data_IF_625107060272
#
_entry.id   IF_625107060272
#
_cell.length_a   1.000
_cell.length_b   1.000
_cell.length_c   1.000
_cell.angle_alpha   90.00
_cell.angle_beta   90.00
_cell.angle_gamma   90.00
#
_symmetry.space_group_name_H-M   'P 1'
#
loop_
_entity.id
_entity.type
_entity.pdbx_description
1 polymer ?
#
# COMPACT_ATOMS: atom_id res chain seq x y z
N UNK A 1 -102.12 55.55 -19.65
CA UNK A 1 -103.27 56.38 -18.88
C UNK A 1 -103.11 57.62 -19.15
N UNK A 2 -103.66 58.32 -20.28
CA UNK A 2 -103.68 59.32 -20.67
C UNK A 2 -104.51 60.51 -19.84
N UNK A 3 -104.34 61.39 -19.42
CA UNK A 3 -104.86 62.31 -18.64
C UNK A 3 -105.69 63.19 -19.60
N UNK A 4 -106.57 63.05 -20.35
CA UNK A 4 -107.13 64.14 -21.42
C UNK A 4 -107.29 65.57 -20.55
N UNK A 5 -106.43 66.39 -20.68
CA UNK A 5 -106.42 67.61 -19.91
C UNK A 5 -107.42 68.34 -20.49
N UNK A 6 -107.65 68.44 -21.76
CA UNK A 6 -108.92 68.87 -22.46
C UNK A 6 -109.74 68.50 -21.97
N UNK A 7 -110.30 67.39 -21.64
CA UNK A 7 -111.86 66.95 -21.31
C UNK A 7 -112.07 67.49 -19.37
N UNK A 8 -111.00 67.68 -18.65
CA UNK A 8 -111.06 68.22 -17.41
C UNK A 8 -110.66 69.43 -17.35
N UNK A 9 -110.12 70.57 -18.42
CA UNK A 9 -110.18 71.70 -19.01
C UNK A 9 -111.70 72.06 -19.45
N UNK A 10 -112.00 71.47 -19.67
CA UNK A 10 -113.78 71.43 -20.77
C UNK A 10 -114.77 71.60 -19.52
N UNK A 11 -114.55 70.57 -18.25
CA UNK A 11 -115.90 70.23 -17.39
C UNK A 11 -115.27 71.88 -16.08
N UNK A 12 -114.13 72.12 -16.21
CA UNK A 12 -113.93 73.22 -14.97
C UNK A 12 -113.92 74.53 -15.22
N UNK A 13 -114.33 74.45 -17.18
CA UNK A 13 -114.51 75.79 -17.28
C UNK A 13 -116.20 75.92 -17.39
N UNK A 14 -117.03 74.73 -18.04
CA UNK A 14 -118.23 74.63 -17.73
C UNK A 14 -118.34 74.97 -16.57
N UNK A 15 -118.31 74.27 -15.49
CA UNK A 15 -118.80 74.62 -14.25
C UNK A 15 -118.29 75.82 -13.64
N UNK A 16 -117.46 77.01 -14.32
CA UNK A 16 -117.58 78.35 -13.97
C UNK A 16 -118.07 79.58 -14.40
N UNK A 17 -118.56 78.43 -15.61
CA UNK A 17 -119.61 79.67 -16.85
C UNK A 17 -121.34 79.84 -15.76
N UNK A 18 -121.81 78.25 -15.14
CA UNK A 18 -122.93 78.48 -14.59
C UNK A 18 -122.93 78.98 -13.31
N UNK A 19 -122.19 79.30 -12.98
CA UNK A 19 -121.92 80.22 -11.59
C UNK A 19 -122.29 81.64 -11.87
N UNK A 20 -122.00 82.11 -12.71
CA UNK A 20 -121.93 83.60 -13.32
C UNK A 20 -124.05 84.15 -13.82
N UNK A 21 -124.26 82.70 -14.58
CA UNK A 21 -125.97 82.86 -14.76
C UNK A 21 -127.52 83.27 -14.07
N UNK A 22 -127.11 83.35 -12.73
CA UNK A 22 -128.65 83.49 -12.29
C UNK A 22 -128.21 85.09 -11.55
N UNK A 23 -128.82 85.86 -12.33
CA UNK A 23 -129.88 86.98 -12.19
C UNK A 23 -131.16 87.26 -11.83
N UNK A 24 -131.84 87.21 -10.95
CA UNK A 24 -133.60 87.17 -10.26
C UNK A 24 -133.63 89.08 -10.48
N UNK A 25 -134.23 89.00 -11.73
CA UNK A 25 -135.16 90.83 -11.90
C UNK A 25 -135.77 90.97 -10.82
N UNK A 26 -135.71 92.14 -10.65
CA UNK A 26 -136.31 93.74 -9.66
C UNK A 26 -137.61 93.41 -10.49
N UNK A 27 -138.62 93.03 -9.33
CA UNK A 27 -139.79 93.89 -9.49
C UNK A 27 -139.41 95.96 -9.32
N UNK A 28 -138.94 96.18 -10.05
CA UNK A 28 -138.91 97.80 -9.77
C UNK A 28 -140.08 98.53 -10.09
N UNK A 29 -140.63 99.12 -8.51
CA UNK A 29 -141.17 99.70 -7.93
C UNK A 29 -140.64 100.12 -6.50
N UNK A 30 -140.39 101.79 -6.68
CA UNK A 30 -139.91 102.54 -5.27
C UNK A 30 -138.43 102.33 -5.11
N UNK A 31 -137.04 102.43 -5.81
CA UNK A 31 -136.01 102.88 -5.35
C UNK A 31 -135.06 104.06 -6.33
N UNK A 32 -134.89 105.14 -6.06
CA UNK A 32 -134.02 106.39 -6.72
C UNK A 32 -132.53 105.39 -7.15
N UNK A 33 -132.20 106.01 -8.67
CA UNK A 33 -131.48 105.95 -9.58
C UNK A 33 -129.47 106.26 -8.71
N UNK A 34 -130.01 106.44 -7.51
CA UNK A 34 -128.41 106.75 -6.94
C UNK A 34 -127.98 105.72 -5.72
N UNK A 35 -128.62 104.41 -5.80
CA UNK A 35 -128.82 103.36 -4.83
C UNK A 35 -128.35 102.29 -5.97
N UNK A 36 -128.85 102.06 -6.94
CA UNK A 36 -127.92 101.11 -7.75
C UNK A 36 -126.86 101.29 -7.88
N UNK A 37 -126.17 102.46 -8.25
CA UNK A 37 -124.92 102.57 -8.57
C UNK A 37 -123.82 102.59 -7.69
N UNK A 38 -123.95 102.73 -6.48
CA UNK A 38 -123.46 102.18 -4.74
C UNK A 38 -123.43 100.74 -4.60
N UNK A 39 -124.44 99.63 -5.39
CA UNK A 39 -124.34 98.65 -4.64
C UNK A 39 -123.45 97.83 -6.20
N UNK A 40 -123.15 98.22 -7.30
CA UNK A 40 -122.40 97.73 -8.35
C UNK A 40 -120.87 98.08 -8.40
N UNK A 41 -120.92 99.14 -7.54
CA UNK A 41 -119.45 100.34 -6.97
C UNK A 41 -119.13 98.99 -5.52
N UNK A 42 -119.56 98.29 -5.16
CA UNK A 42 -119.15 97.72 -3.81
C UNK A 42 -119.03 96.00 -4.55
N UNK A 43 -119.51 95.53 -4.89
CA UNK A 43 -119.81 94.11 -6.27
C UNK A 43 -118.43 94.67 -7.06
N UNK A 44 -117.90 95.99 -7.27
CA UNK A 44 -116.56 95.65 -8.32
C UNK A 44 -115.72 95.86 -7.02
N UNK A 45 -115.93 96.57 -6.24
CA UNK A 45 -114.63 96.74 -5.08
C UNK A 45 -114.44 95.05 -4.29
N UNK A 46 -115.67 95.00 -4.52
CA UNK A 46 -115.14 92.95 -3.89
C UNK A 46 -114.62 91.91 -4.47
N UNK A 47 -115.50 92.01 -5.97
CA UNK A 47 -114.52 91.30 -6.86
C UNK A 47 -113.40 91.70 -7.13
N UNK A 48 -113.10 92.73 -7.35
CA UNK A 48 -111.32 93.87 -7.13
C UNK A 48 -110.36 93.24 -6.12
N UNK A 49 -110.81 92.91 -4.44
CA UNK A 49 -110.77 92.69 -3.73
C UNK A 49 -109.82 91.23 -3.75
N UNK A 50 -111.23 90.10 -4.31
CA UNK A 50 -111.17 88.80 -3.97
C UNK A 50 -110.27 88.31 -6.00
N UNK A 51 -109.88 89.69 -6.82
CA UNK A 51 -108.71 89.22 -7.65
C UNK A 51 -107.49 89.83 -6.93
N UNK A 52 -107.54 90.66 -6.22
CA UNK A 52 -106.28 91.16 -6.10
C UNK A 52 -105.46 89.98 -4.81
N UNK A 53 -106.62 88.67 -3.96
CA UNK A 53 -106.25 87.77 -3.40
C UNK A 53 -105.67 86.87 -3.78
N UNK A 54 -106.47 86.97 -4.76
CA UNK A 54 -105.91 85.15 -6.05
C UNK A 54 -104.86 85.76 -6.66
N UNK A 55 -104.57 86.88 -7.26
CA UNK A 55 -103.23 87.35 -7.29
C UNK A 55 -101.70 86.82 -6.93
N UNK A 56 -102.12 87.39 -5.31
CA UNK A 56 -101.29 87.40 -4.65
C UNK A 56 -101.03 85.74 -4.09
N UNK A 57 -102.18 84.93 -4.05
CA UNK A 57 -101.86 83.52 -3.94
C UNK A 57 -101.23 83.39 -4.72
N UNK A 58 -101.45 83.57 -6.07
CA UNK A 58 -100.97 82.78 -7.59
C UNK A 58 -99.06 83.79 -7.22
N UNK A 59 -98.73 84.74 -7.30
CA UNK A 59 -97.47 85.23 -6.66
C UNK A 59 -96.92 84.32 -5.34
N UNK A 60 -97.40 83.80 -4.57
CA UNK A 60 -96.70 83.26 -3.36
C UNK A 60 -96.88 81.63 -4.13
N UNK A 61 -97.65 81.10 -4.64
CA UNK A 61 -97.60 79.67 -5.70
C UNK A 61 -96.66 79.43 -6.81
N UNK A 62 -96.61 80.75 -7.30
CA UNK A 62 -95.24 80.95 -7.77
C UNK A 62 -93.77 80.99 -7.84
N UNK A 63 -94.07 81.77 -6.60
CA UNK A 63 -92.37 81.67 -5.56
C UNK A 63 -92.04 80.46 -5.11
N UNK A 64 -93.03 79.65 -4.17
CA UNK A 64 -92.81 78.46 -3.43
C UNK A 64 -92.16 77.47 -4.97
N UNK A 65 -92.68 77.54 -6.21
CA UNK A 65 -92.70 76.88 -7.32
C UNK A 65 -91.44 77.36 -7.35
N UNK A 66 -90.50 78.47 -7.88
CA UNK A 66 -89.69 78.74 -8.01
C UNK A 66 -88.25 78.32 -7.18
N UNK A 67 -88.78 78.54 -6.37
CA UNK A 67 -87.89 77.87 -4.52
C UNK A 67 -87.62 76.15 -5.04
N UNK A 68 -88.90 75.38 -5.27
CA UNK A 68 -88.72 74.45 -5.18
C UNK A 68 -87.96 73.98 -6.71
N UNK A 69 -87.87 74.33 -7.78
CA UNK A 69 -87.44 74.29 -9.06
C UNK A 69 -85.90 74.60 -8.82
N UNK A 70 -85.28 75.85 -7.63
CA UNK A 70 -84.01 75.61 -7.49
C UNK A 70 -83.13 74.79 -6.76
N UNK A 71 -84.31 74.52 -5.76
CA UNK A 71 -83.79 73.44 -5.14
C UNK A 71 -83.76 72.33 -5.67
N UNK A 72 -84.56 71.71 -6.66
CA UNK A 72 -84.21 70.50 -7.58
C UNK A 72 -82.99 70.47 -8.23
N UNK A 73 -82.80 71.94 -8.99
CA UNK A 73 -82.06 71.48 -9.97
C UNK A 73 -80.37 71.53 -8.90
N UNK A 74 -80.06 72.06 -7.70
CA UNK A 74 -79.14 71.98 -6.98
C UNK A 74 -78.93 70.38 -6.67
N UNK A 75 -79.64 69.63 -6.00
CA UNK A 75 -79.59 68.27 -6.09
C UNK A 75 -79.63 67.55 -6.93
N UNK A 76 -80.12 67.65 -8.22
CA UNK A 76 -80.29 67.34 -9.25
C UNK A 76 -78.62 68.01 -9.93
N UNK A 77 -77.73 68.42 -9.49
CA UNK A 77 -76.40 68.87 -9.85
C UNK A 77 -75.28 68.06 -9.16
N UNK A 78 -75.58 68.07 -8.00
CA UNK A 78 -75.02 67.39 -6.49
C UNK A 78 -75.03 66.01 -6.71
N UNK A 79 -76.27 65.54 -7.30
CA UNK A 79 -76.33 63.87 -7.85
C UNK A 79 -75.56 63.79 -8.84
N UNK A 80 -75.81 64.74 -10.20
CA UNK A 80 -74.47 64.12 -11.15
C UNK A 80 -73.15 64.31 -10.41
N UNK A 81 -72.87 65.03 -9.98
CA UNK A 81 -71.15 64.79 -9.07
C UNK A 81 -70.79 63.83 -8.44
N UNK A 82 -71.79 63.56 -7.54
CA UNK A 82 -71.94 62.04 -7.00
C UNK A 82 -71.92 61.05 -8.21
N UNK A 83 -72.69 60.67 -9.07
CA UNK A 83 -72.44 59.84 -10.30
C UNK A 83 -71.42 59.86 -10.81
N UNK A 84 -70.62 61.40 -11.61
CA UNK A 84 -69.53 61.29 -11.90
C UNK A 84 -68.33 60.75 -11.53
N UNK A 85 -68.31 60.96 -9.80
CA UNK A 85 -67.28 60.41 -9.04
C UNK A 85 -67.07 59.14 -8.60
N UNK A 86 -68.60 58.23 -8.63
CA UNK A 86 -68.87 57.07 -8.63
C UNK A 86 -68.42 56.12 -9.94
N UNK A 87 -68.55 57.04 -11.04
CA UNK A 87 -67.98 56.76 -12.29
C UNK A 87 -66.69 56.16 -12.52
N UNK A 88 -66.12 57.58 -11.84
CA UNK A 88 -64.21 57.76 -12.01
C UNK A 88 -64.08 56.69 -10.98
N UNK A 89 -64.39 56.48 -9.61
CA UNK A 89 -64.07 55.08 -8.70
C UNK A 89 -64.37 53.53 -9.67
N UNK A 90 -65.39 53.75 -9.86
CA UNK A 90 -65.71 52.49 -10.81
C UNK A 90 -64.66 51.86 -11.71
N UNK A 91 -64.74 53.23 -13.40
CA UNK A 91 -63.18 53.43 -13.54
C UNK A 91 -61.64 53.24 -13.11
N UNK A 92 -61.41 53.52 -12.29
CA UNK A 92 -60.06 53.29 -11.15
C UNK A 92 -60.16 51.80 -10.69
N UNK A 93 -61.09 51.42 -9.93
CA UNK A 93 -61.26 50.12 -9.55
C UNK A 93 -61.25 49.19 -10.88
N UNK A 94 -62.16 48.73 -11.74
CA UNK A 94 -61.75 48.32 -13.01
C UNK A 94 -60.12 48.34 -13.23
N UNK A 95 -59.71 49.55 -13.33
CA UNK A 95 -58.48 49.50 -13.65
C UNK A 95 -57.24 48.90 -12.54
N UNK A 96 -57.90 48.57 -11.82
CA UNK A 96 -56.81 48.32 -10.59
C UNK A 96 -57.09 46.84 -10.57
N UNK A 97 -58.52 45.92 -10.97
CA UNK A 97 -58.72 44.74 -10.81
C UNK A 97 -57.99 44.36 -12.36
N UNK A 98 -57.97 45.09 -13.80
CA UNK A 98 -57.36 44.75 -14.59
C UNK A 98 -55.67 44.60 -14.44
N UNK A 99 -55.10 45.66 -13.71
CA UNK A 99 -53.91 45.30 -13.61
C UNK A 99 -53.15 44.24 -12.69
N UNK A 100 -54.46 43.99 -11.72
CA UNK A 100 -53.71 42.64 -10.68
C UNK A 100 -54.32 41.23 -11.33
N UNK A 101 -55.40 41.21 -12.01
CA UNK A 101 -55.59 39.85 -13.72
C UNK A 101 -53.96 39.69 -14.12
N UNK A 102 -53.56 41.31 -14.86
CA UNK A 102 -52.73 41.12 -15.81
C UNK A 102 -51.39 40.66 -15.10
N UNK A 103 -50.96 41.57 -13.42
CA UNK A 103 -49.98 40.64 -12.92
C UNK A 103 -49.75 39.42 -12.59
N UNK A 104 -51.01 38.76 -12.03
CA UNK A 104 -51.15 36.52 -11.42
C UNK A 104 -50.88 36.19 -12.86
N UNK A 105 -51.89 36.86 -13.55
CA UNK A 105 -51.27 36.14 -15.14
C UNK A 105 -50.26 36.42 -15.51
N UNK A 106 -49.08 37.57 -15.66
CA UNK A 106 -47.72 37.26 -16.04
C UNK A 106 -46.73 36.54 -14.63
N UNK A 107 -47.33 36.48 -13.32
CA UNK A 107 -46.51 35.77 -12.33
C UNK A 107 -46.57 33.65 -12.58
N UNK A 108 -47.84 33.70 -13.15
CA UNK A 108 -48.43 32.71 -13.24
C UNK A 108 -47.79 31.43 -14.49
N UNK A 109 -47.74 32.81 -15.24
CA UNK A 109 -46.93 32.25 -16.60
C UNK A 109 -45.62 32.29 -16.47
N UNK A 110 -44.94 33.13 -16.05
CA UNK A 110 -43.16 33.25 -15.45
C UNK A 110 -43.09 32.08 -14.72
N UNK A 111 -43.82 31.56 -13.72
CA UNK A 111 -43.93 30.54 -12.63
C UNK A 111 -44.09 28.87 -13.36
N UNK A 112 -44.78 28.94 -14.45
CA UNK A 112 -44.82 27.73 -15.15
C UNK A 112 -43.61 28.04 -15.98
N UNK A 113 -43.27 28.83 -16.70
CA UNK A 113 -42.13 29.17 -17.45
C UNK A 113 -40.59 28.58 -16.63
N UNK A 114 -40.68 29.24 -15.12
CA UNK A 114 -39.72 28.81 -14.72
C UNK A 114 -39.90 27.25 -14.73
N UNK A 115 -41.05 26.47 -14.06
CA UNK A 115 -41.12 24.87 -13.79
C UNK A 115 -40.51 23.94 -14.82
N UNK A 116 -41.39 24.64 -16.23
CA UNK A 116 -40.74 23.79 -17.40
C UNK A 116 -39.59 24.22 -17.83
N UNK A 117 -38.46 25.05 -18.00
CA UNK A 117 -36.95 25.00 -17.58
C UNK A 117 -36.50 24.23 -16.40
N UNK A 118 -37.17 24.11 -15.84
CA UNK A 118 -35.99 23.29 -14.83
C UNK A 118 -36.50 21.87 -14.94
N UNK A 119 -37.46 21.21 -15.36
CA UNK A 119 -37.64 19.95 -15.54
C UNK A 119 -37.57 19.72 -16.94
N UNK A 120 -37.39 20.83 -17.70
CA UNK A 120 -36.32 20.43 -19.31
C UNK A 120 -34.77 19.97 -18.85
N UNK A 121 -33.73 20.77 -17.81
CA UNK A 121 -32.76 20.36 -17.42
C UNK A 121 -32.46 19.36 -16.72
N UNK A 122 -33.26 19.24 -16.09
CA UNK A 122 -33.22 17.72 -15.14
C UNK A 122 -33.89 16.31 -16.30
N UNK A 123 -34.82 16.41 -17.09
CA UNK A 123 -34.52 15.40 -18.14
C UNK A 123 -33.73 15.56 -19.53
N UNK A 124 -32.77 16.67 -19.41
CA UNK A 124 -31.82 16.54 -19.96
C UNK A 124 -30.45 15.92 -19.40
N UNK A 125 -30.53 16.16 -17.67
CA UNK A 125 -29.54 15.62 -16.96
C UNK A 125 -29.82 13.94 -17.02
N UNK A 126 -31.05 13.83 -16.93
CA UNK A 126 -30.79 12.16 -17.01
C UNK A 126 -30.81 11.49 -18.21
N UNK A 127 -31.23 11.89 -19.38
CA UNK A 127 -31.24 11.42 -21.15
C UNK A 127 -29.40 11.19 -20.76
N UNK A 128 -28.39 12.49 -20.76
CA UNK A 128 -26.94 12.38 -20.63
C UNK A 128 -26.76 11.22 -19.73
N UNK A 129 -27.35 10.36 -18.17
CA UNK A 129 -26.56 9.82 -17.77
C UNK A 129 -27.58 8.60 -18.26
N UNK A 130 -28.65 8.60 -18.92
CA UNK A 130 -28.94 7.00 -19.46
C UNK A 130 -27.77 6.45 -20.75
N UNK A 131 -27.58 7.75 -21.72
CA UNK A 131 -26.45 7.50 -22.76
C UNK A 131 -25.06 7.23 -22.39
N UNK A 132 -24.35 7.77 -21.08
CA UNK A 132 -23.66 7.32 -20.41
C UNK A 132 -23.35 5.61 -19.75
N UNK A 133 -24.56 5.42 -19.34
CA UNK A 133 -24.76 4.09 -19.19
C UNK A 133 -24.70 3.30 -20.41
N UNK A 134 -25.58 3.39 -21.24
CA UNK A 134 -25.69 2.71 -22.75
C UNK A 134 -24.52 2.60 -23.32
N UNK A 135 -23.44 4.08 -23.35
CA UNK A 135 -21.75 3.75 -23.71
C UNK A 135 -21.53 2.34 -23.05
N UNK A 136 -21.22 2.34 -21.47
CA UNK A 136 -20.97 1.36 -20.65
C UNK A 136 -21.15 0.23 -21.41
N UNK A 137 -22.70 0.17 -20.93
CA UNK A 137 -23.36 -1.21 -21.78
C UNK A 137 -22.84 -1.76 -22.94
N UNK A 138 -22.89 -1.24 -23.70
CA UNK A 138 -22.02 -1.11 -25.27
C UNK A 138 -20.68 -1.22 -25.02
N UNK A 139 -19.94 -0.91 -24.69
CA UNK A 139 -18.23 -1.24 -24.54
C UNK A 139 -17.99 -3.24 -23.82
N UNK A 140 -18.96 -2.98 -22.60
CA UNK A 140 -18.86 -4.48 -22.02
C UNK A 140 -19.72 -5.78 -22.82
N UNK A 141 -20.82 -5.53 -23.89
CA UNK A 141 -21.02 -5.97 -24.51
C UNK A 141 -20.04 -7.48 -25.39
N UNK A 142 -19.48 -6.82 -25.67
CA UNK A 142 -18.04 -7.75 -25.80
C UNK A 142 -16.82 -8.80 -25.11
N UNK A 143 -17.21 -8.44 -23.93
CA UNK A 143 -16.96 -9.66 -23.16
C UNK A 143 -17.97 -10.46 -22.88
N UNK A 144 -19.56 -10.21 -22.98
CA UNK A 144 -20.73 -10.68 -22.72
C UNK A 144 -20.19 -11.85 -23.81
N UNK A 145 -20.40 -11.71 -24.89
CA UNK A 145 -20.52 -12.58 -26.36
C UNK A 145 -19.26 -13.14 -26.31
N UNK A 146 -18.05 -12.73 -25.70
CA UNK A 146 -17.03 -13.79 -25.28
C UNK A 146 -16.90 -14.66 -24.50
N UNK A 147 -18.15 -14.46 -23.30
CA UNK A 147 -17.91 -15.39 -22.35
C UNK A 147 -19.23 -16.09 -22.29
N UNK A 148 -20.31 -15.90 -23.44
CA UNK A 148 -20.97 -16.61 -24.32
C UNK A 148 -20.74 -17.86 -24.99
N UNK A 149 -19.58 -17.35 -25.53
CA UNK A 149 -19.16 -18.27 -26.71
C UNK A 149 -18.33 -18.95 -26.30
N UNK A 150 -17.53 -18.95 -24.86
CA UNK A 150 -16.24 -19.59 -23.90
C UNK A 150 -17.66 -20.40 -23.58
N UNK A 151 -18.95 -20.45 -22.75
CA UNK A 151 -19.99 -21.32 -22.12
C UNK A 151 -20.48 -21.95 -23.36
N UNK A 152 -20.32 -21.46 -24.02
CA UNK A 152 -21.23 -22.66 -25.42
C UNK A 152 -20.06 -23.64 -25.67
N UNK A 153 -18.88 -23.40 -25.96
CA UNK A 153 -17.76 -24.62 -26.24
C UNK A 153 -17.29 -25.10 -24.92
N UNK A 154 -17.21 -24.38 -23.85
CA UNK A 154 -17.59 -25.79 -22.51
C UNK A 154 -18.11 -26.28 -22.33
N UNK A 155 -19.55 -26.42 -22.91
CA UNK A 155 -20.72 -26.72 -22.41
C UNK A 155 -20.79 -27.74 -21.07
N UNK A 156 -20.42 -27.35 -19.93
CA UNK A 156 -20.33 -27.99 -18.48
C UNK A 156 -21.36 -26.87 -17.94
N UNK A 157 -21.57 -25.57 -17.89
CA UNK A 157 -21.75 -25.14 -17.39
C UNK A 157 -23.37 -24.72 -17.82
N UNK A 158 -23.93 -23.90 -17.16
CA UNK A 158 -25.35 -23.81 -16.98
C UNK A 158 -25.85 -22.27 -17.67
N UNK A 159 -24.84 -21.69 -17.05
CA UNK A 159 -24.77 -19.83 -16.96
C UNK A 159 -23.10 -19.12 -16.40
N UNK A 160 -23.28 -18.01 -17.23
CA UNK A 160 -21.87 -17.34 -16.90
C UNK A 160 -21.43 -17.25 -15.51
N UNK A 161 -22.38 -16.53 -14.28
CA UNK A 161 -21.79 -16.82 -13.46
C UNK A 161 -21.96 -17.99 -12.29
N UNK A 162 -22.19 -18.90 -12.78
CA UNK A 162 -21.80 -20.52 -11.94
C UNK A 162 -20.08 -20.59 -12.93
N UNK A 163 -19.80 -20.07 -13.87
CA UNK A 163 -18.75 -20.84 -14.92
C UNK A 163 -17.73 -19.78 -14.16
N UNK A 164 -18.00 -18.61 -13.63
CA UNK A 164 -16.80 -17.99 -13.20
C UNK A 164 -16.79 -17.97 -11.56
N UNK A 165 -17.83 -18.65 -10.86
CA UNK A 165 -17.72 -18.97 -9.78
C UNK A 165 -16.76 -20.22 -9.54
N UNK A 166 -16.88 -21.26 -10.22
CA UNK A 166 -16.38 -22.48 -10.30
C UNK A 166 -14.62 -22.09 -10.99
N UNK A 167 -14.43 -20.94 -11.47
CA UNK A 167 -12.80 -20.58 -11.45
C UNK A 167 -12.71 -19.34 -10.41
N UNK A 168 -13.73 -19.20 -10.17
CA UNK A 168 -13.11 -18.31 -8.87
C UNK A 168 -12.02 -19.31 -7.70
N UNK A 169 -13.04 -20.21 -7.75
CA UNK A 169 -12.61 -21.37 -6.47
C UNK A 169 -11.86 -21.60 -6.87
N UNK A 170 -11.20 -22.46 -8.43
CA UNK A 170 -9.93 -22.90 -8.32
C UNK A 170 -8.75 -21.80 -8.58
N UNK A 171 -9.01 -20.59 -8.91
CA UNK A 171 -7.87 -19.72 -8.06
C UNK A 171 -7.42 -19.29 -6.86
N UNK A 172 -8.75 -20.04 -6.16
CA UNK A 172 -8.47 -19.64 -4.49
C UNK A 172 -7.98 -21.00 -3.83
N UNK A 173 -8.71 -21.99 -4.99
CA UNK A 173 -7.78 -22.98 -4.36
C UNK A 173 -6.09 -23.68 -4.74
N UNK A 174 -5.91 -22.81 -6.14
CA UNK A 174 -4.51 -22.83 -7.01
C UNK A 174 -3.77 -22.26 -5.78
N UNK A 175 -3.90 -21.34 -5.08
CA UNK A 175 -3.61 -19.90 -4.34
C UNK A 175 -3.07 -20.61 -3.21
N UNK A 176 -4.45 -21.51 -2.58
CA UNK A 176 -3.66 -22.39 -0.89
C UNK A 176 -2.59 -23.56 -1.38
N UNK A 177 -3.32 -24.30 -2.32
CA UNK A 177 -2.18 -25.14 -2.84
C UNK A 177 -0.59 -24.15 -3.21
N UNK A 178 -0.78 -23.36 -3.75
CA UNK A 178 0.81 -22.70 -3.79
C UNK A 178 1.29 -22.53 -2.58
N UNK A 179 0.75 -21.84 -1.72
CA UNK A 179 1.27 -21.64 -0.37
C UNK A 179 1.51 -22.69 0.50
N UNK A 180 0.66 -24.01 0.55
CA UNK A 180 1.24 -25.08 1.02
C UNK A 180 2.60 -26.18 0.44
N UNK A 181 2.67 -25.44 -0.64
CA UNK A 181 3.92 -25.99 -1.59
C UNK A 181 4.89 -25.42 -1.39
N UNK A 182 5.07 -23.81 -1.43
CA UNK A 182 6.30 -23.41 -0.61
C UNK A 182 6.37 -23.65 0.58
N UNK A 183 5.46 -23.51 1.76
CA UNK A 183 5.63 -24.11 3.45
C UNK A 183 6.41 -25.49 2.62
N UNK A 184 6.28 -26.42 2.21
CA UNK A 184 6.93 -27.98 2.29
C UNK A 184 7.87 -27.65 1.33
N UNK A 185 8.68 -26.89 0.76
CA UNK A 185 9.67 -26.13 0.54
C UNK A 185 11.01 -25.42 0.99
N UNK A 186 10.60 -25.06 1.89
CA UNK A 186 11.09 -24.20 3.19
C UNK A 186 11.13 -25.29 3.73
N UNK A 187 10.41 -25.96 4.61
CA UNK A 187 10.69 -27.21 5.22
C UNK A 187 11.82 -28.13 4.59
N UNK A 188 11.83 -28.63 3.31
CA UNK A 188 12.67 -29.40 2.54
C UNK A 188 14.16 -28.81 2.62
N UNK A 189 13.97 -27.27 2.18
CA UNK A 189 15.34 -26.87 2.24
C UNK A 189 15.82 -26.69 4.01
N UNK A 190 14.95 -26.41 5.12
CA UNK A 190 15.63 -26.60 6.13
C UNK A 190 16.51 -27.73 6.37
N UNK A 191 15.24 -29.19 5.92
CA UNK A 191 16.16 -30.25 6.56
C UNK A 191 17.32 -30.62 5.25
N UNK A 192 17.25 -30.28 5.09
CA UNK A 192 18.36 -29.95 3.50
C UNK A 192 19.84 -29.23 4.22
N UNK A 193 19.47 -28.03 4.27
CA UNK A 193 20.53 -27.39 5.54
C UNK A 193 21.17 -28.20 6.91
N UNK A 194 20.07 -28.43 7.38
CA UNK A 194 20.88 -29.58 8.36
C UNK A 194 21.26 -30.92 8.23
N UNK A 195 21.30 -31.74 7.13
CA UNK A 195 21.89 -32.62 6.72
C UNK A 195 23.64 -31.84 6.15
N UNK A 196 23.25 -30.81 5.72
CA UNK A 196 24.44 -30.80 5.31
C UNK A 196 25.25 -29.91 6.37
N UNK A 197 24.83 -29.24 7.71
CA UNK A 197 25.24 -29.11 8.47
C UNK A 197 26.28 -30.50 9.49
N UNK A 198 25.33 -31.70 9.41
CA UNK A 198 25.61 -32.67 9.89
C UNK A 198 26.41 -33.59 8.88
N UNK A 199 26.55 -33.61 7.97
CA UNK A 199 28.13 -33.88 7.01
C UNK A 199 29.04 -33.05 6.95
N UNK A 200 29.30 -31.70 6.98
CA UNK A 200 30.34 -30.98 7.43
C UNK A 200 31.04 -31.13 8.83
N UNK A 201 30.14 -30.95 9.61
CA UNK A 201 30.42 -32.04 11.24
C UNK A 201 31.10 -33.52 11.16
N UNK A 202 30.83 -33.68 10.72
CA UNK A 202 31.10 -35.55 10.51
C UNK A 202 32.75 -35.36 9.48
N UNK A 203 32.23 -34.72 8.70
CA UNK A 203 33.76 -34.85 7.71
C UNK A 203 34.78 -33.61 8.33
N UNK A 204 34.53 -32.98 9.41
CA UNK A 204 35.48 -32.32 10.19
C UNK A 204 36.17 -32.92 11.39
N UNK A 205 35.06 -34.16 11.79
CA UNK A 205 35.66 -34.78 12.45
C UNK A 205 36.24 -35.90 11.95
N UNK A 206 36.28 -36.50 10.95
CA UNK A 206 37.41 -37.78 10.11
C UNK A 206 38.58 -36.69 9.82
N UNK A 207 38.49 -36.00 9.18
CA UNK A 207 39.49 -35.47 8.73
C UNK A 207 40.58 -34.52 9.90
N UNK A 208 40.35 -34.82 11.63
CA UNK A 208 40.56 -34.45 12.35
C UNK A 208 41.40 -35.65 13.27
N UNK A 209 40.50 -36.57 13.14
CA UNK A 209 40.88 -37.96 13.64
C UNK A 209 41.92 -38.58 12.68
N UNK A 210 41.81 -38.39 10.89
CA UNK A 210 42.82 -38.68 10.41
C UNK A 210 44.26 -38.43 10.88
N UNK A 211 44.27 -37.01 11.00
CA UNK A 211 45.21 -35.86 11.11
C UNK A 211 46.11 -36.65 12.53
N UNK A 212 45.27 -36.96 13.50
CA UNK A 212 45.73 -37.60 14.88
C UNK A 212 46.31 -39.13 14.07
N UNK A 213 46.03 -39.52 13.14
CA UNK A 213 46.21 -40.80 13.18
C UNK A 213 47.85 -40.66 12.02
N UNK A 214 47.55 -39.71 11.43
CA UNK A 214 48.96 -39.55 10.49
C UNK A 214 50.11 -39.18 11.89
N UNK A 215 49.87 -38.07 12.76
CA UNK A 215 50.89 -37.84 13.38
C UNK A 215 50.92 -39.00 14.43
N UNK A 216 50.21 -40.05 15.11
CA UNK A 216 50.68 -41.13 15.84
C UNK A 216 51.40 -42.10 15.01
N UNK A 217 50.95 -42.21 13.42
CA UNK A 217 52.34 -43.14 12.61
C UNK A 217 53.37 -42.35 12.59
N UNK A 218 53.62 -41.06 12.20
CA UNK A 218 54.87 -40.72 12.50
C UNK A 218 55.33 -40.75 13.38
N UNK A 219 54.98 -40.67 14.50
CA UNK A 219 55.75 -40.54 16.06
C UNK A 219 56.48 -42.18 16.02
N UNK A 220 55.35 -43.34 15.72
CA UNK A 220 55.67 -44.57 15.98
C UNK A 220 57.00 -45.04 14.57
N UNK A 221 56.87 -44.70 13.36
CA UNK A 221 58.19 -44.47 12.86
C UNK A 221 59.36 -44.04 13.19
N UNK A 222 59.08 -42.44 13.84
CA UNK A 222 60.57 -42.32 14.35
C UNK A 222 60.95 -43.11 15.13
N UNK A 223 60.01 -42.93 16.48
CA UNK A 223 60.84 -44.32 17.61
C UNK A 223 61.23 -45.26 16.90
N UNK A 224 60.43 -46.25 15.62
CA UNK A 224 61.24 -47.41 14.75
C UNK A 224 62.80 -46.98 14.88
N UNK A 225 62.33 -46.22 13.80
CA UNK A 225 63.79 -45.74 13.08
C UNK A 225 64.90 -45.42 14.14
N UNK A 226 64.69 -44.91 15.34
CA UNK A 226 65.80 -44.59 16.73
C UNK A 226 65.89 -45.91 17.26
N UNK A 227 64.69 -46.86 17.22
CA UNK A 227 65.36 -48.30 17.78
C UNK A 227 66.02 -49.13 16.88
N UNK A 228 65.78 -48.80 15.24
CA UNK A 228 66.61 -49.57 14.07
C UNK A 228 68.48 -48.99 14.94
N UNK A 229 68.16 -47.72 14.50
CA UNK A 229 69.96 -47.32 14.82
C UNK A 229 70.21 -47.82 16.12
N UNK A 230 70.16 -47.98 16.89
CA UNK A 230 70.22 -48.18 18.21
C UNK A 230 70.66 -49.49 18.32
N UNK A 231 69.73 -50.80 17.50
CA UNK A 231 70.35 -52.15 17.40
C UNK A 231 71.71 -51.78 16.62
N UNK A 232 71.42 -51.50 15.23
CA UNK A 232 72.72 -51.22 14.73
C UNK A 232 73.89 -51.30 15.01
N UNK A 233 74.01 -50.19 15.89
CA UNK A 233 74.94 -49.50 17.21
C UNK A 233 75.70 -50.92 17.85
N UNK A 234 74.39 -51.38 18.57
CA UNK A 234 74.40 -52.23 19.17
C UNK A 234 75.18 -53.90 18.50
N UNK A 235 75.05 -54.16 17.22
CA UNK A 235 75.25 -54.89 16.39
C UNK A 235 76.99 -54.72 15.59
N UNK A 236 76.86 -53.59 15.45
CA UNK A 236 78.52 -53.37 15.54
C UNK A 236 79.48 -53.17 16.26
N UNK A 237 79.01 -52.92 17.96
CA UNK A 237 79.88 -53.00 19.05
C UNK A 237 79.81 -54.81 19.16
N UNK A 238 79.10 -55.38 19.04
CA UNK A 238 79.19 -57.34 19.68
C UNK A 238 79.79 -57.54 18.31
N UNK A 239 79.53 -57.43 16.82
CA UNK A 239 80.86 -57.78 16.07
C UNK A 239 82.16 -57.46 16.71
N UNK A 240 82.57 -56.22 16.81
CA UNK A 240 83.72 -55.39 17.50
C UNK A 240 84.23 -56.41 18.71
N UNK A 241 83.26 -56.91 19.53
CA UNK A 241 83.55 -57.62 20.96
C UNK A 241 83.58 -58.82 20.46
N UNK A 242 83.20 -59.73 19.21
CA UNK A 242 83.47 -61.17 18.88
C UNK A 242 84.58 -60.89 18.41
N UNK A 243 85.28 -59.84 17.30
CA UNK A 243 86.53 -59.99 16.82
C UNK A 243 87.60 -59.98 17.70
N UNK A 244 87.69 -59.11 18.81
CA UNK A 244 88.26 -58.95 19.71
C UNK A 244 88.47 -60.40 20.64
N UNK A 245 87.69 -60.67 20.71
CA UNK A 245 87.82 -61.83 21.63
C UNK A 245 88.17 -63.12 20.74
N UNK A 246 88.34 -62.78 19.54
CA UNK A 246 88.56 -64.52 18.77
C UNK A 246 90.16 -63.61 18.75
N UNK A 247 90.92 -62.38 18.35
CA UNK A 247 92.40 -62.33 18.21
C UNK A 247 92.75 -62.69 19.19
N UNK A 248 92.17 -62.01 20.89
CA UNK A 248 92.53 -62.60 22.09
C UNK A 248 92.43 -64.36 22.04
N UNK A 249 91.72 -64.86 22.03
CA UNK A 249 91.65 -66.19 21.85
C UNK A 249 92.98 -66.79 20.69
N UNK A 250 93.34 -66.46 19.56
CA UNK A 250 94.32 -66.88 18.55
C UNK A 250 95.43 -66.32 19.03
N UNK A 251 95.71 -65.10 20.37
CA UNK A 251 96.85 -64.81 20.86
C UNK A 251 97.25 -65.43 21.57
N UNK A 252 96.36 -66.09 22.59
CA UNK A 252 96.75 -67.12 23.89
C UNK A 252 96.70 -68.05 23.32
N UNK A 253 96.31 -69.18 22.41
CA UNK A 253 96.99 -70.14 21.55
C UNK A 253 98.74 -69.98 21.07
N UNK A 254 98.28 -69.19 20.56
CA UNK A 254 99.95 -68.92 19.88
C UNK A 254 100.75 -69.05 20.94
N UNK A 255 100.57 -68.07 21.94
CA UNK A 255 101.62 -68.04 23.17
C UNK A 255 101.96 -69.33 23.98
N UNK A 256 100.67 -70.56 24.17
CA UNK A 256 100.31 -71.46 24.71
C UNK A 256 101.14 -72.31 23.75
N UNK A 257 100.85 -72.22 22.38
CA UNK A 257 102.07 -73.16 20.97
C UNK A 257 103.59 -72.96 21.13
N UNK A 258 103.66 -71.86 21.32
CA UNK A 258 104.89 -71.54 21.58
C UNK A 258 105.34 -71.61 23.00
N UNK A 259 105.06 -71.66 24.02
CA UNK A 259 105.23 -71.62 25.46
C UNK A 259 105.68 -73.34 25.38
N UNK A 260 104.68 -74.60 24.83
CA UNK A 260 104.59 -75.50 24.98
C UNK A 260 105.73 -76.26 23.94
N UNK A 261 105.98 -75.22 22.91
CA UNK A 261 107.55 -75.51 21.73
C UNK A 261 108.69 -75.66 22.78
N UNK A 262 109.10 -74.15 23.25
CA UNK A 262 110.40 -74.10 23.91
C UNK A 262 110.28 -74.56 25.47
N UNK A 263 109.50 -75.21 26.11
CA UNK A 263 109.44 -76.33 27.57
C UNK A 263 109.91 -77.89 26.90
N UNK A 264 109.41 -78.31 25.61
CA UNK A 264 109.63 -79.57 25.11
C UNK A 264 111.13 -79.56 24.65
N UNK A 265 111.97 -78.46 24.00
CA UNK A 265 112.74 -78.17 23.54
C UNK A 265 113.87 -78.65 24.18
N UNK A 266 113.91 -77.43 25.21
CA UNK A 266 114.64 -76.88 26.91
C UNK A 266 114.40 -78.02 27.92
N UNK A 267 113.76 -78.55 28.20
CA UNK A 267 113.14 -79.72 29.12
C UNK A 267 113.39 -78.81 30.29
N UNK A 268 112.57 -78.04 30.01
CA UNK A 268 112.22 -76.69 31.71
C UNK A 268 111.30 -77.51 32.30
N UNK A 269 111.01 -77.64 33.43
CA UNK A 269 109.89 -78.57 34.21
C UNK A 269 108.64 -77.36 34.49
N UNK A 270 108.12 -76.67 33.74
CA UNK A 270 107.22 -75.55 34.20
C UNK A 270 105.73 -75.84 34.69
N UNK A 271 105.68 -75.60 35.76
CA UNK A 271 104.11 -75.72 36.38
C UNK A 271 103.84 -74.36 36.33
N UNK A 272 103.24 -74.24 34.97
CA UNK A 272 102.41 -72.72 34.78
C UNK A 272 101.26 -73.26 34.11
N UNK A 273 99.72 -72.28 34.78
CA UNK A 273 98.63 -72.77 34.75
C UNK A 273 98.85 -72.33 33.15
N UNK A 274 97.62 -73.26 32.24
CA UNK A 274 97.43 -73.04 31.07
C UNK A 274 96.37 -72.04 30.80
N UNK A 275 95.75 -71.02 31.82
CA UNK A 275 95.15 -70.23 31.60
C UNK A 275 95.52 -68.81 31.47
N UNK A 276 97.01 -68.74 31.91
CA UNK A 276 97.95 -67.49 32.33
C UNK A 276 98.83 -67.45 31.21
N UNK A 277 98.57 -66.27 29.97
CA UNK A 277 99.56 -65.88 28.87
C UNK A 277 100.51 -65.46 29.30
N UNK A 278 100.29 -64.63 30.21
CA UNK A 278 101.40 -63.34 30.49
C UNK A 278 102.50 -64.49 30.97
N UNK A 279 102.65 -65.29 32.26
CA UNK A 279 103.47 -66.34 32.71
C UNK A 279 103.78 -67.18 32.11
N UNK A 280 102.71 -67.49 30.98
CA UNK A 280 103.36 -68.23 29.70
C UNK A 280 104.51 -67.70 28.63
N UNK A 281 104.01 -66.00 28.53
CA UNK A 281 105.05 -65.06 27.92
C UNK A 281 106.61 -64.99 28.63
N UNK A 282 106.49 -64.50 29.89
CA UNK A 282 107.66 -64.65 30.64
C UNK A 282 108.95 -65.78 30.33
N UNK A 283 107.89 -66.87 30.39
CA UNK A 283 109.25 -68.03 30.43
C UNK A 283 109.54 -68.60 28.78
N UNK A 284 108.30 -67.90 27.75
CA UNK A 284 109.16 -68.16 26.24
C UNK A 284 110.27 -66.81 26.24
N UNK A 285 109.81 -65.91 26.78
CA UNK A 285 111.10 -64.23 26.50
C UNK A 285 112.46 -64.79 27.29
N UNK A 286 112.13 -65.36 28.44
CA UNK A 286 112.94 -65.72 28.89
C UNK A 286 113.88 -66.72 28.34
N UNK A 287 113.64 -68.11 27.46
CA UNK A 287 113.83 -69.11 26.86
C UNK A 287 114.62 -68.48 25.82
N UNK A 288 113.94 -66.99 25.01
CA UNK A 288 114.81 -66.64 24.27
C UNK A 288 116.08 -65.68 24.01
N UNK A 289 115.44 -65.13 25.43
CA UNK A 289 116.89 -64.19 25.85
C UNK A 289 118.02 -65.18 26.35
N UNK A 290 118.16 -66.31 26.79
CA UNK A 290 119.02 -67.32 27.36
C UNK A 290 119.46 -68.00 25.97
N UNK A 291 118.80 -68.21 24.76
CA UNK A 291 119.22 -68.68 23.31
C UNK A 291 120.09 -67.68 22.81
N UNK A 292 119.79 -66.49 23.06
CA UNK A 292 119.96 -65.33 22.20
C UNK A 292 121.63 -64.47 23.10
N UNK A 293 121.47 -65.03 24.37
CA UNK A 293 123.14 -64.79 25.25
C UNK A 293 123.65 -65.78 24.93
N UNK A 294 123.18 -66.95 24.77
CA UNK A 294 124.15 -68.41 23.53
C UNK A 294 125.08 -68.46 22.69
N UNK A 295 123.58 -67.82 21.69
CA UNK A 295 124.35 -66.92 20.34
C UNK A 295 124.97 -65.96 20.34
N UNK A 296 125.19 -64.77 21.38
CA UNK A 296 125.88 -63.72 21.37
C UNK A 296 127.18 -64.11 22.06
N UNK A 297 127.47 -65.58 23.06
CA UNK A 297 128.55 -66.06 23.76
C UNK A 297 129.05 -67.26 22.24
N UNK A 298 128.52 -67.37 21.43
CA UNK A 298 128.59 -67.91 19.94
C UNK A 298 129.36 -67.48 19.27
N UNK A 299 128.58 -65.40 18.97
CA UNK A 299 129.15 -64.93 18.29
C UNK A 299 131.04 -64.09 18.63
N UNK A 300 131.89 -64.13 17.76
CA UNK A 300 133.02 -63.46 17.71
C UNK A 300 132.99 -62.30 17.89
N UNK A 301 133.89 -61.42 18.49
CA UNK A 301 134.05 -59.97 18.63
C UNK A 301 134.65 -59.29 17.50
N UNK A 302 133.48 -58.82 16.80
CA UNK A 302 134.23 -57.66 15.88
C UNK A 302 133.68 -56.43 16.12
N UNK A 303 134.56 -55.04 15.92
CA UNK A 303 133.96 -53.84 16.34
C UNK A 303 135.03 -53.17 14.83
N UNK A 304 133.79 -52.58 14.45
CA UNK A 304 133.69 -51.19 13.09
C UNK A 304 133.56 -51.19 12.38
N UNK A 305 132.26 -50.72 12.32
CA UNK A 305 131.70 -49.51 11.28
C UNK A 305 130.12 -49.45 11.24
N UNK A 306 129.26 -48.68 11.50
CA UNK A 306 127.48 -48.34 11.15
C UNK A 306 127.21 -48.36 10.53
N UNK A 307 125.59 -48.54 10.64
CA UNK A 307 124.88 -49.62 9.39
C UNK A 307 124.01 -48.16 8.82
N UNK A 308 123.12 -48.26 7.96
CA UNK A 308 121.88 -47.19 7.39
C UNK A 308 121.55 -47.93 5.86
N UNK A 309 120.54 -48.44 5.61
CA UNK A 309 119.13 -48.19 6.40
C UNK A 309 117.92 -48.64 5.72
N UNK A 310 117.22 -48.65 6.52
CA UNK A 310 115.51 -49.51 5.77
C UNK A 310 115.11 -48.41 4.37
N UNK A 311 114.39 -49.30 3.55
CA UNK A 311 113.89 -48.45 2.55
C UNK A 311 112.26 -48.26 2.81
N UNK A 312 111.77 -46.73 3.12
CA UNK A 312 110.78 -46.73 4.04
C UNK A 312 109.41 -47.06 2.81
N UNK A 313 108.54 -47.07 3.46
CA UNK A 313 107.18 -47.47 2.91
C UNK A 313 106.60 -45.96 2.23
N UNK A 314 105.88 -46.07 0.91
CA UNK A 314 104.84 -45.18 0.39
C UNK A 314 103.82 -45.03 0.93
N UNK A 315 103.43 -43.26 1.31
CA UNK A 315 102.38 -43.26 2.00
C UNK A 315 101.27 -43.19 1.16
N UNK A 316 99.84 -43.59 1.23
CA UNK A 316 98.72 -43.86 0.61
C UNK A 316 97.92 -42.57 1.06
N UNK A 317 97.87 -41.40 -0.20
CA UNK A 317 97.15 -39.97 -0.06
C UNK A 317 95.39 -40.64 0.33
N UNK A 318 95.08 -39.62 1.41
CA UNK A 318 93.40 -39.59 1.70
C UNK A 318 93.11 -38.65 0.31
N UNK A 319 92.01 -40.21 -0.07
CA UNK A 319 90.92 -39.03 -1.23
C UNK A 319 90.18 -38.27 -0.58
N UNK A 320 89.53 -37.19 -0.79
CA UNK A 320 89.05 -36.21 -1.18
C UNK A 320 87.37 -36.60 -0.42
N UNK A 321 87.14 -35.82 0.48
CA UNK A 321 85.16 -35.42 0.46
C UNK A 321 85.13 -34.70 -0.54
N UNK A 322 83.61 -35.37 -0.91
CA UNK A 322 82.93 -34.32 -1.97
C UNK A 322 81.56 -34.59 -1.03
N UNK A 323 80.84 -34.10 -0.58
CA UNK A 323 80.64 -32.79 -0.96
C UNK A 323 79.20 -32.86 -1.73
N UNK A 324 77.76 -32.68 -0.96
CA UNK A 324 76.48 -33.09 -1.29
C UNK A 324 75.78 -31.58 -0.73
N UNK A 325 75.67 -30.69 -1.11
CA UNK A 325 74.66 -29.63 -1.07
C UNK A 325 73.08 -30.11 -0.95
N UNK A 326 72.44 -29.60 0.46
CA UNK A 326 70.94 -29.48 0.69
C UNK A 326 70.58 -27.82 0.00
N UNK A 327 69.54 -27.57 -1.03
CA UNK A 327 68.35 -26.91 -0.81
C UNK A 327 67.53 -26.63 -0.02
N UNK A 328 67.45 -25.54 0.27
CA UNK A 328 65.87 -25.31 0.96
C UNK A 328 64.94 -25.36 0.08
N UNK A 329 63.85 -25.77 0.76
CA UNK A 329 62.43 -25.10 0.15
C UNK A 329 61.59 -25.20 1.51
N UNK A 330 60.95 -24.10 2.09
CA UNK A 330 60.25 -23.44 1.60
C UNK A 330 58.81 -24.82 1.74
N UNK A 331 58.20 -24.55 2.64
CA UNK A 331 56.49 -24.50 2.84
C UNK A 331 56.50 -23.65 4.35
#
# INVERSE_FOLDING_TARGET
MAFNLEEYLRTAFRDKLRLHGTVPTCDAATLLPSTRLLQKRREMAEVERALQSQRQEFRQRMERLAQRRQQLGQREEELRHVVLKFDAFLKASAARQERALRRAGEARAAGQGAETTRLRRELEGLLQLRERLARHLRSLRGFEDYLQGVLARMGQFQDVPAMLAHFGALVETRATLAQQAEAGQEWLAHGRALLQRYQAEAGSQLLRTEDELTQLRARLEAAHHDVLQEESCWAHIQSAVTQKTLLLGQIKLAVLNLFQLATARLNIPADVALEDTEAQLDTVLLCMRDLAAICAELRPREPGLCPQGLPAAPSTRPLRQGGARVPLGQE
#
